data_IF_564953136954
#
_entry.id   IF_564953136954
#
_cell.length_a   1.000
_cell.length_b   1.000
_cell.length_c   1.000
_cell.angle_alpha   90.00
_cell.angle_beta   90.00
_cell.angle_gamma   90.00
#
_symmetry.space_group_name_H-M   'P 1'
#
loop_
_entity.id
_entity.type
_entity.pdbx_description
1 polymer ?
#
# COMPACT_ATOMS: atom_id res chain seq x y z
N UNK A 1 -13.51 -43.36 1.36
CA UNK A 1 -14.74 -43.20 1.24
C UNK A 1 -14.81 -41.46 0.24
N UNK A 2 -15.53 -41.65 -0.37
CA UNK A 2 -16.27 -40.39 -1.29
C UNK A 2 -16.75 -39.11 -0.42
N UNK A 3 -15.27 -38.25 -0.42
CA UNK A 3 -16.30 -37.16 0.18
C UNK A 3 -17.83 -36.58 0.30
N UNK A 4 -18.78 -36.09 1.16
CA UNK A 4 -19.77 -35.56 1.36
C UNK A 4 -20.24 -34.78 1.52
N UNK A 5 -20.17 -33.91 0.85
CA UNK A 5 -20.51 -32.32 0.69
C UNK A 5 -20.93 -31.54 -0.70
N UNK A 6 -20.99 -29.89 -0.76
CA UNK A 6 -20.98 -29.31 -1.98
C UNK A 6 -19.55 -28.27 -2.05
N UNK A 7 -19.15 -28.42 -3.07
CA UNK A 7 -18.11 -27.15 -3.19
C UNK A 7 -18.18 -26.14 -4.23
N UNK A 8 -17.58 -24.89 -4.20
CA UNK A 8 -17.93 -23.84 -5.26
C UNK A 8 -16.29 -23.86 -5.87
N UNK A 9 -15.39 -23.22 -6.98
CA UNK A 9 -14.25 -22.36 -7.36
C UNK A 9 -15.13 -21.25 -8.21
N UNK A 10 -14.24 -19.74 -7.79
CA UNK A 10 -14.34 -18.55 -8.25
C UNK A 10 -13.23 -18.25 -8.67
N UNK A 11 -12.49 -17.37 -9.60
CA UNK A 11 -11.56 -16.94 -9.91
C UNK A 11 -12.04 -15.69 -10.51
N UNK A 12 -11.24 -14.46 -10.23
CA UNK A 12 -11.59 -13.28 -11.02
C UNK A 12 -10.21 -12.21 -11.02
N UNK A 13 -10.12 -11.59 -12.31
CA UNK A 13 -8.78 -10.66 -12.71
C UNK A 13 -8.52 -9.61 -11.62
N UNK A 14 -9.51 -8.69 -10.93
CA UNK A 14 -9.55 -8.03 -10.17
C UNK A 14 -9.83 -7.41 -11.12
N UNK A 15 -9.50 -5.85 -10.19
CA UNK A 15 -9.83 -4.55 -11.22
C UNK A 15 -7.91 -3.74 -11.45
N UNK A 16 -7.00 -4.27 -11.28
CA UNK A 16 -6.26 -3.28 -11.78
C UNK A 16 -5.26 -4.63 -12.55
N UNK A 17 -5.19 -5.90 -12.34
CA UNK A 17 -4.25 -6.67 -13.05
C UNK A 17 -4.89 -6.98 -14.60
N UNK A 18 -4.08 -6.88 -15.32
CA UNK A 18 -4.08 -7.29 -16.95
C UNK A 18 -4.57 -8.68 -17.55
N UNK A 19 -3.94 -9.74 -16.49
CA UNK A 19 -4.20 -10.97 -16.83
C UNK A 19 -4.72 -11.86 -14.96
N UNK A 20 -5.35 -12.69 -14.96
CA UNK A 20 -5.49 -13.77 -13.99
C UNK A 20 -3.79 -14.79 -13.80
N UNK A 21 -3.47 -14.37 -12.75
CA UNK A 21 -2.39 -15.70 -12.79
C UNK A 21 -2.43 -16.38 -11.17
N UNK A 22 -4.06 -16.17 -11.14
CA UNK A 22 -4.27 -17.27 -9.87
C UNK A 22 -4.86 -18.63 -10.57
N UNK A 23 -4.87 -19.63 -10.15
CA UNK A 23 -5.57 -21.03 -10.53
C UNK A 23 -6.39 -21.80 -9.39
N UNK A 24 -7.28 -22.03 -9.40
CA UNK A 24 -8.20 -23.18 -8.08
C UNK A 24 -8.55 -24.41 -9.11
N UNK A 25 -9.06 -25.47 -7.72
CA UNK A 25 -9.13 -26.60 -8.52
C UNK A 25 -10.21 -26.58 -7.33
N UNK A 26 -11.59 -27.27 -7.86
CA UNK A 26 -13.25 -28.19 -6.73
C UNK A 26 -13.06 -29.38 -7.18
N UNK A 27 -12.84 -30.24 -6.45
CA UNK A 27 -12.98 -31.45 -7.15
C UNK A 27 -14.07 -32.15 -6.21
N UNK A 28 -14.35 -33.72 -6.42
CA UNK A 28 -14.95 -34.51 -4.98
C UNK A 28 -13.93 -35.10 -3.91
N UNK A 29 -12.62 -34.81 -4.03
CA UNK A 29 -12.16 -34.88 -2.63
C UNK A 29 -11.23 -33.98 -2.85
N UNK A 30 -10.30 -33.58 -3.47
CA UNK A 30 -9.15 -32.18 -3.86
C UNK A 30 -10.01 -30.97 -3.93
N UNK A 31 -9.72 -30.27 -3.25
CA UNK A 31 -9.64 -28.50 -3.36
C UNK A 31 -8.32 -27.58 -3.02
N UNK A 32 -8.34 -27.05 -4.35
CA UNK A 32 -6.69 -26.34 -4.08
C UNK A 32 -6.64 -24.54 -4.82
N UNK A 33 -6.40 -23.54 -4.19
CA UNK A 33 -5.61 -22.60 -4.94
C UNK A 33 -4.33 -22.48 -5.17
N UNK A 34 -3.99 -21.58 -5.97
CA UNK A 34 -2.42 -21.64 -6.34
C UNK A 34 -2.58 -19.80 -7.02
N UNK A 35 -1.71 -18.85 -6.27
CA UNK A 35 -1.91 -17.85 -6.95
C UNK A 35 -0.24 -17.94 -7.34
N UNK A 36 -0.35 -17.56 -8.59
CA UNK A 36 0.71 -17.48 -9.41
C UNK A 36 1.64 -16.16 -9.70
N UNK A 37 3.05 -16.23 -9.36
CA UNK A 37 3.83 -14.83 -9.19
C UNK A 37 5.13 -14.74 -10.07
N UNK A 38 5.62 -13.86 -10.78
CA UNK A 38 6.17 -14.07 -12.05
C UNK A 38 6.14 -13.14 -12.69
N UNK A 39 7.33 -12.33 -13.44
CA UNK A 39 7.43 -11.35 -14.45
C UNK A 39 6.55 -12.19 -16.30
N UNK A 40 6.18 -11.14 -16.75
CA UNK A 40 5.33 -11.35 -18.29
C UNK A 40 4.55 -12.55 -17.86
N UNK A 41 4.63 -13.65 -18.63
CA UNK A 41 3.57 -14.81 -18.24
C UNK A 41 4.27 -15.85 -17.33
N UNK A 42 5.21 -15.56 -16.69
CA UNK A 42 5.86 -16.94 -15.59
C UNK A 42 4.37 -17.16 -14.20
N UNK A 43 3.81 -16.30 -13.70
CA UNK A 43 2.97 -16.74 -12.48
C UNK A 43 1.36 -17.33 -13.10
N UNK A 44 0.75 -17.59 -14.46
CA UNK A 44 0.16 -18.25 -14.98
C UNK A 44 0.33 -19.19 -15.23
N UNK A 45 1.14 -19.33 -16.10
CA UNK A 45 2.13 -21.01 -16.40
C UNK A 45 2.37 -21.46 -14.88
N UNK A 46 2.78 -20.70 -13.71
CA UNK A 46 3.22 -21.66 -12.77
C UNK A 46 1.81 -22.09 -11.87
N UNK A 47 0.82 -21.39 -11.62
CA UNK A 47 -0.10 -21.56 -10.74
C UNK A 47 -0.69 -22.94 -11.57
N UNK A 48 -0.84 -22.88 -12.59
CA UNK A 48 -1.26 -23.96 -13.93
C UNK A 48 -0.71 -24.67 -13.65
N UNK A 49 0.18 -25.41 -13.81
CA UNK A 49 1.32 -26.22 -13.75
C UNK A 49 1.02 -26.93 -12.19
N UNK A 50 1.18 -26.13 -11.13
CA UNK A 50 0.78 -26.83 -9.78
C UNK A 50 -0.01 -27.53 -9.84
N UNK A 51 -1.34 -26.42 -10.09
CA UNK A 51 -2.82 -27.07 -10.21
C UNK A 51 -3.13 -28.51 -10.78
N UNK A 52 -2.36 -28.12 -12.40
CA UNK A 52 -2.45 -29.49 -13.20
C UNK A 52 -1.94 -31.15 -12.54
N UNK A 53 -1.00 -30.84 -11.70
CA UNK A 53 -0.60 -32.02 -11.11
C UNK A 53 -1.47 -32.65 -9.60
N UNK A 54 -1.39 -31.19 -8.93
CA UNK A 54 -2.56 -31.79 -7.52
C UNK A 54 -3.87 -32.36 -8.51
N UNK A 55 -4.45 -31.57 -9.86
CA UNK A 55 -6.01 -32.54 -10.34
C UNK A 55 -5.85 -34.12 -9.82
N UNK A 56 -4.83 -35.10 -10.44
CA UNK A 56 -4.59 -36.11 -10.22
C UNK A 56 -4.67 -37.18 -8.57
N UNK A 57 -4.77 -36.06 -7.60
CA UNK A 57 -4.96 -36.37 -6.39
C UNK A 57 -6.66 -36.43 -6.09
N UNK A 58 -7.08 -35.73 -7.19
CA UNK A 58 -8.90 -36.05 -6.62
C UNK A 58 -9.39 -37.52 -6.46
N UNK A 59 -8.79 -38.10 -5.55
CA UNK A 59 -9.30 -39.68 -5.47
C UNK A 59 -9.30 -40.12 -4.22
N UNK A 60 -10.28 -41.41 -3.95
CA UNK A 60 -10.45 -41.55 -2.66
C UNK A 60 -9.06 -42.29 -2.62
N UNK A 61 -8.72 -42.21 -0.79
CA UNK A 61 -7.58 -42.44 -0.29
C UNK A 61 -7.67 -43.67 0.88
N UNK A 62 -7.02 -44.79 1.08
CA UNK A 62 -7.02 -45.09 1.92
C UNK A 62 -6.76 -44.80 4.02
N UNK A 63 -6.10 -44.08 3.73
CA UNK A 63 -5.51 -43.33 5.18
C UNK A 63 -5.01 -41.92 5.17
N UNK A 64 -5.23 -41.27 5.87
CA UNK A 64 -4.42 -39.90 5.61
C UNK A 64 -3.25 -39.82 5.74
N UNK A 65 -1.86 -40.78 6.68
CA UNK A 65 -0.90 -40.65 6.05
C UNK A 65 -0.63 -40.65 4.58
N UNK A 66 -1.13 -41.52 3.06
CA UNK A 66 -1.30 -41.76 2.24
C UNK A 66 -1.26 -40.47 1.76
N UNK A 67 -2.52 -39.89 1.94
CA UNK A 67 -3.04 -38.43 1.31
C UNK A 67 -1.82 -37.52 1.28
N UNK A 68 -1.20 -37.66 2.81
CA UNK A 68 -0.21 -36.69 3.13
C UNK A 68 0.84 -36.73 2.29
N UNK A 69 1.18 -37.67 2.25
CA UNK A 69 2.37 -38.66 1.15
C UNK A 69 2.04 -37.60 -0.07
N UNK A 70 1.47 -38.09 -0.81
CA UNK A 70 0.49 -37.82 -1.86
C UNK A 70 0.53 -36.64 -2.37
N UNK A 71 -0.02 -35.56 -1.75
CA UNK A 71 -0.19 -34.08 -2.11
C UNK A 71 1.77 -33.69 -1.31
N UNK A 72 2.67 -34.17 -0.78
CA UNK A 72 3.90 -33.77 -0.70
C UNK A 72 4.40 -33.95 -1.55
N UNK A 73 4.20 -35.15 -2.03
CA UNK A 73 4.91 -35.55 -3.60
C UNK A 73 4.48 -35.22 -4.82
N UNK A 74 3.87 -34.92 -5.15
CA UNK A 74 2.79 -34.33 -6.08
C UNK A 74 3.04 -32.49 -5.97
N UNK A 75 3.83 -31.90 -4.78
CA UNK A 75 4.25 -30.22 -5.12
C UNK A 75 5.38 -30.36 -5.13
N UNK A 76 6.32 -31.67 -4.99
CA UNK A 76 7.49 -31.90 -5.12
C UNK A 76 7.80 -31.90 -6.48
N UNK A 77 6.95 -32.66 -7.24
CA UNK A 77 6.99 -32.64 -8.85
C UNK A 77 6.72 -31.73 -9.44
N UNK A 78 5.39 -30.75 -8.39
CA UNK A 78 5.43 -29.59 -9.51
C UNK A 78 6.35 -28.83 -9.12
N UNK A 79 7.17 -28.49 -8.05
CA UNK A 79 8.31 -27.63 -8.31
C UNK A 79 10.00 -28.40 -9.32
N UNK A 80 9.49 -29.76 -9.36
CA UNK A 80 10.85 -30.07 -10.18
C UNK A 80 10.10 -30.08 -11.99
N UNK A 81 8.83 -30.04 -11.94
CA UNK A 81 8.44 -29.38 -12.89
C UNK A 81 8.23 -28.29 -13.60
N UNK A 82 8.20 -27.41 -13.08
CA UNK A 82 8.90 -25.47 -12.62
C UNK A 82 10.08 -25.56 -13.35
N UNK A 83 11.05 -26.00 -12.45
CA UNK A 83 12.51 -25.74 -12.70
C UNK A 83 12.60 -26.24 -13.95
N UNK A 84 12.56 -27.57 -14.45
CA UNK A 84 12.52 -27.95 -16.02
C UNK A 84 12.00 -27.24 -17.22
N UNK A 85 10.48 -26.35 -16.68
CA UNK A 85 9.91 -25.39 -17.57
C UNK A 85 10.97 -24.10 -17.98
N UNK A 86 11.91 -23.63 -16.76
CA UNK A 86 12.28 -22.51 -17.05
C UNK A 86 13.58 -23.29 -17.81
N UNK A 87 13.85 -24.15 -17.39
CA UNK A 87 15.48 -24.82 -18.51
C UNK A 87 15.48 -25.26 -19.77
N UNK A 88 14.21 -25.27 -20.36
CA UNK A 88 13.41 -25.27 -21.25
C UNK A 88 12.97 -23.95 -22.10
N UNK A 89 12.19 -22.61 -20.78
CA UNK A 89 12.14 -21.44 -21.61
C UNK A 89 12.47 -20.42 -20.29
N UNK A 90 13.68 -20.34 -20.43
CA UNK A 90 14.34 -19.10 -19.81
C UNK A 90 13.93 -17.84 -19.88
N UNK A 91 12.74 -17.33 -20.66
CA UNK A 91 12.08 -16.20 -20.51
C UNK A 91 11.00 -16.24 -19.42
N UNK A 92 10.66 -17.63 -18.85
CA UNK A 92 10.01 -17.95 -17.57
C UNK A 92 11.02 -17.86 -16.37
N UNK A 93 12.09 -17.39 -15.83
CA UNK A 93 12.87 -17.46 -14.92
C UNK A 93 12.53 -16.46 -13.65
N UNK A 94 12.39 -16.64 -12.57
CA UNK A 94 11.45 -16.59 -11.74
C UNK A 94 10.18 -16.34 -11.59
N UNK A 95 9.63 -17.70 -12.03
CA UNK A 95 8.25 -17.75 -12.39
C UNK A 95 7.84 -18.35 -10.78
N UNK A 96 7.11 -18.86 -10.45
CA UNK A 96 6.50 -19.47 -9.09
C UNK A 96 5.00 -19.46 -8.82
N UNK A 97 5.06 -19.80 -7.60
CA UNK A 97 3.13 -19.89 -7.50
C UNK A 97 3.00 -20.19 -5.56
N UNK A 98 2.11 -19.39 -4.99
CA UNK A 98 1.85 -20.35 -3.97
C UNK A 98 1.09 -21.64 -4.01
N UNK A 99 0.94 -22.41 -2.88
CA UNK A 99 0.20 -23.58 -3.09
C UNK A 99 -1.15 -23.70 -1.87
N UNK A 100 -1.65 -23.90 -1.51
CA UNK A 100 -3.36 -24.33 -0.84
C UNK A 100 -3.32 -25.27 -1.04
N UNK A 101 -3.42 -26.56 -0.99
CA UNK A 101 -3.98 -27.57 -0.94
C UNK A 101 -5.06 -28.31 0.65
N UNK A 102 -6.16 -29.04 0.49
CA UNK A 102 -6.80 -29.21 1.18
C UNK A 102 -7.52 -31.24 0.27
N UNK A 103 -7.71 -31.87 0.84
CA UNK A 103 -7.72 -33.63 0.45
C UNK A 103 -8.37 -34.37 1.77
N UNK A 104 -9.88 -34.48 0.99
CA UNK A 104 -10.57 -35.30 2.06
C UNK A 104 -10.74 -36.51 2.12
N UNK A 105 -10.20 -36.73 3.44
CA UNK A 105 -9.97 -38.42 3.76
C UNK A 105 -11.03 -38.95 4.58
N UNK A 106 -12.04 -39.52 4.61
CA UNK A 106 -13.41 -39.88 5.23
C UNK A 106 -13.73 -38.78 6.36
N UNK A 107 -13.42 -38.72 7.51
CA UNK A 107 -13.37 -37.56 8.51
C UNK A 107 -12.35 -36.44 8.97
N UNK A 108 -11.57 -36.97 8.13
CA UNK A 108 -10.09 -35.56 8.13
C UNK A 108 -10.21 -35.25 6.83
N UNK A 109 -9.81 -33.50 7.10
CA UNK A 109 -8.69 -32.70 6.36
C UNK A 109 -7.59 -32.74 6.24
N UNK A 110 -6.85 -33.21 5.08
CA UNK A 110 -5.29 -33.07 4.95
C UNK A 110 -5.14 -32.13 4.29
N UNK A 111 -4.07 -31.13 4.42
CA UNK A 111 -3.78 -30.09 3.99
C UNK A 111 -2.45 -29.89 3.72
N UNK A 112 -2.15 -29.21 2.65
CA UNK A 112 -0.65 -28.85 2.49
C UNK A 112 -0.35 -27.15 1.68
N UNK A 113 0.47 -26.62 2.47
CA UNK A 113 0.51 -24.72 2.18
C UNK A 113 1.93 -24.90 1.61
N UNK A 114 1.84 -23.50 1.02
CA UNK A 114 3.15 -23.18 0.99
C UNK A 114 2.90 -21.34 0.35
N UNK A 115 3.39 -20.26 1.21
CA UNK A 115 2.70 -19.08 0.40
C UNK A 115 2.44 -18.10 1.09
N UNK A 116 1.50 -17.45 0.63
CA UNK A 116 0.55 -16.18 1.75
C UNK A 116 -1.40 -16.79 1.22
N UNK A 117 -1.14 -17.97 0.15
CA UNK A 117 -2.78 -17.79 0.07
C UNK A 117 -3.23 -18.65 1.61
N UNK A 118 -4.56 -18.75 1.74
CA UNK A 118 -5.02 -19.09 3.23
C UNK A 118 -6.18 -20.29 2.86
N UNK A 119 -5.86 -21.10 4.26
CA UNK A 119 -7.54 -21.94 4.50
C UNK A 119 -7.86 -21.09 5.72
N UNK A 120 -8.59 -21.41 5.76
CA UNK A 120 -9.78 -21.51 6.82
C UNK A 120 -11.07 -22.55 7.16
N UNK A 121 -11.23 -22.42 8.23
CA UNK A 121 -12.14 -22.85 9.05
C UNK A 121 -13.05 -22.61 10.31
N UNK A 122 -14.27 -22.70 9.48
CA UNK A 122 -15.33 -22.20 9.75
C UNK A 122 -16.48 -23.13 10.45
N UNK A 123 -15.98 -22.94 11.77
CA UNK A 123 -17.02 -23.85 13.11
C UNK A 123 -17.61 -23.55 13.98
N UNK A 124 -18.76 -23.66 14.58
CA UNK A 124 -19.49 -22.83 15.66
C UNK A 124 -19.11 -21.50 15.42
N UNK A 125 -19.45 -21.38 15.01
CA UNK A 125 -19.76 -19.76 14.61
C UNK A 125 -18.76 -18.75 14.69
N UNK A 126 -17.81 -19.49 14.61
CA UNK A 126 -16.24 -19.05 14.58
C UNK A 126 -15.31 -19.13 12.99
N UNK A 127 -14.70 -18.24 12.72
CA UNK A 127 -13.37 -18.44 11.87
C UNK A 127 -12.32 -18.51 12.62
N UNK A 128 -11.20 -19.35 11.72
CA UNK A 128 -10.37 -19.39 12.11
C UNK A 128 -9.18 -19.67 11.28
N UNK A 129 -8.03 -19.23 11.13
CA UNK A 129 -7.39 -19.89 9.84
C UNK A 129 -6.11 -21.01 10.55
N UNK A 130 -6.67 -21.58 9.31
CA UNK A 130 -6.16 -22.93 9.47
C UNK A 130 -4.15 -22.90 9.22
N UNK A 131 -3.68 -21.99 8.16
CA UNK A 131 -2.35 -21.57 7.39
C UNK A 131 -1.76 -20.54 8.30
N UNK A 132 -0.04 -21.05 8.53
CA UNK A 132 -0.02 -19.77 8.58
C UNK A 132 1.04 -18.89 7.08
N UNK A 133 0.98 -17.68 7.36
CA UNK A 133 1.54 -17.14 5.78
C UNK A 133 2.52 -17.20 5.75
N UNK A 134 3.67 -17.68 4.55
CA UNK A 134 5.44 -17.62 4.55
C UNK A 134 5.79 -16.32 3.90
N UNK A 135 4.77 -14.98 5.01
CA UNK A 135 5.29 -13.71 4.31
C UNK A 135 6.70 -13.22 5.33
N UNK A 136 7.48 -11.93 5.12
CA UNK A 136 8.31 -11.55 5.97
C UNK A 136 7.61 -10.79 7.07
N UNK A 137 6.54 -9.94 7.13
CA UNK A 137 5.43 -9.41 8.21
C UNK A 137 5.34 -10.68 8.59
N UNK A 138 4.69 -11.60 8.64
CA UNK A 138 4.45 -13.12 9.52
C UNK A 138 5.78 -13.31 10.27
N UNK A 139 6.73 -13.63 9.74
CA UNK A 139 8.16 -13.36 10.83
C UNK A 139 7.90 -12.70 11.77
N UNK A 140 7.82 -11.23 11.19
CA UNK A 140 8.06 -10.01 12.30
C UNK A 140 6.93 -10.61 13.04
N UNK A 141 6.40 -10.49 12.98
CA UNK A 141 4.85 -11.06 14.40
C UNK A 141 5.68 -11.83 15.35
N UNK A 142 5.91 -13.48 14.52
CA UNK A 142 6.18 -14.85 14.79
C UNK A 142 7.55 -14.17 16.05
N UNK A 143 8.41 -13.47 15.73
CA UNK A 143 9.61 -12.93 16.46
C UNK A 143 9.11 -11.87 17.51
N UNK A 144 7.75 -11.80 17.29
CA UNK A 144 7.41 -10.55 18.55
C UNK A 144 7.88 -9.07 18.20
N UNK A 145 8.41 -8.76 16.67
CA UNK A 145 8.80 -7.47 16.52
C UNK A 145 7.57 -6.64 16.21
N UNK A 146 6.66 -7.01 16.13
CA UNK A 146 5.30 -6.08 15.39
C UNK A 146 4.09 -7.21 15.64
N UNK A 147 3.46 -6.08 16.31
CA UNK A 147 1.66 -6.49 16.14
C UNK A 147 0.99 -7.49 15.04
N UNK A 148 0.04 -8.23 15.17
CA UNK A 148 -0.48 -8.53 13.90
C UNK A 148 -1.25 -7.66 13.15
N UNK A 149 -1.74 -6.34 13.67
CA UNK A 149 -2.90 -5.21 13.50
C UNK A 149 -1.40 -4.34 12.32
N UNK A 150 -0.72 -4.31 13.42
CA UNK A 150 0.47 -3.70 12.47
C UNK A 150 1.12 -4.30 11.30
N UNK A 151 1.15 -5.68 11.02
CA UNK A 151 1.33 -6.40 9.56
C UNK A 151 0.51 -6.03 8.43
N UNK A 152 -0.75 -5.91 8.78
CA UNK A 152 -1.61 -5.33 7.90
C UNK A 152 -1.39 -4.30 7.25
N UNK A 153 -1.22 -3.03 7.40
CA UNK A 153 -0.35 -2.18 6.81
C UNK A 153 0.59 -2.43 6.89
N UNK A 154 1.80 -3.28 6.44
CA UNK A 154 3.18 -2.72 6.70
C UNK A 154 3.64 -2.66 5.39
N UNK A 155 4.02 -1.83 4.74
CA UNK A 155 4.45 -1.70 3.25
C UNK A 155 5.30 -3.02 2.34
N UNK A 156 5.99 -3.66 3.21
CA UNK A 156 6.51 -5.16 2.66
C UNK A 156 5.25 -6.09 2.71
N UNK A 157 3.99 -5.63 3.27
CA UNK A 157 3.02 -7.03 3.58
C UNK A 157 3.33 -8.51 2.54
N UNK A 158 3.46 -8.12 1.55
CA UNK A 158 3.18 -9.27 0.33
C UNK A 158 4.58 -9.61 0.22
N UNK A 159 5.48 -9.66 0.84
CA UNK A 159 7.44 -10.10 0.69
C UNK A 159 6.59 -11.61 0.92
N UNK A 160 6.85 -12.41 -0.07
CA UNK A 160 6.67 -13.73 0.40
C UNK A 160 8.40 -14.27 1.07
N UNK A 161 8.51 -15.16 1.41
CA UNK A 161 9.95 -16.27 2.26
C UNK A 161 9.60 -17.41 1.93
N UNK A 162 8.47 -18.23 1.28
CA UNK A 162 8.70 -19.47 0.75
C UNK A 162 7.41 -19.76 -0.42
N UNK A 163 7.82 -20.07 -1.74
CA UNK A 163 6.91 -20.16 -2.59
C UNK A 163 7.20 -21.36 -3.24
N UNK A 164 6.70 -21.74 -3.93
CA UNK A 164 6.59 -23.22 -5.07
C UNK A 164 7.62 -22.44 -6.00
N UNK A 165 8.97 -22.28 -6.43
CA UNK A 165 9.27 -21.70 -7.25
C UNK A 165 10.49 -22.61 -8.49
N UNK A 166 11.17 -22.24 -8.83
CA UNK A 166 11.91 -22.68 -10.15
C UNK A 166 13.24 -22.90 -9.45
N UNK A 167 13.83 -22.55 -8.57
CA UNK A 167 14.89 -23.04 -8.14
C UNK A 167 15.45 -23.76 -6.46
N UNK A 168 14.06 -24.65 -6.19
CA UNK A 168 14.37 -25.80 -5.29
C UNK A 168 13.78 -26.87 -5.37
N UNK A 169 14.01 -27.89 -5.26
CA UNK A 169 12.89 -29.23 -5.81
C UNK A 169 12.40 -29.81 -4.79
N UNK A 170 12.86 -29.44 -3.77
CA UNK A 170 12.34 -30.39 -2.36
C UNK A 170 12.11 -28.95 -1.12
N UNK A 171 10.68 -28.43 -2.20
CA UNK A 171 10.31 -27.41 -0.83
C UNK A 171 9.77 -27.42 0.41
N UNK A 172 9.98 -26.97 1.20
CA UNK A 172 9.89 -27.39 2.61
C UNK A 172 8.30 -26.64 2.33
N UNK A 173 7.21 -27.75 2.55
CA UNK A 173 5.66 -27.68 2.21
C UNK A 173 4.95 -28.12 4.49
N UNK A 174 4.50 -26.92 4.34
CA UNK A 174 3.51 -26.79 5.82
C UNK A 174 2.25 -28.33 5.46
N UNK A 175 2.79 -29.27 6.35
CA UNK A 175 1.17 -30.38 6.35
C UNK A 175 0.62 -30.43 7.91
N UNK A 176 -0.77 -30.37 7.43
CA UNK A 176 -1.40 -30.71 8.90
C UNK A 176 -2.88 -31.80 8.22
N UNK A 177 -3.06 -32.52 9.24
CA UNK A 177 -4.39 -33.15 9.10
C UNK A 177 -5.50 -32.84 10.47
N UNK A 178 -6.51 -32.39 10.24
CA UNK A 178 -7.49 -32.36 11.32
C UNK A 178 -8.85 -33.22 10.84
N UNK A 179 -9.43 -33.57 12.02
CA UNK A 179 -10.94 -33.61 11.92
C UNK A 179 -11.53 -33.07 11.28
N UNK A 180 -12.26 -33.51 10.99
CA UNK A 180 -13.84 -33.04 10.10
C UNK A 180 -15.01 -33.16 10.06
N UNK A 181 -15.92 -32.33 10.81
CA UNK A 181 -17.08 -32.69 10.91
C UNK A 181 -18.54 -32.29 10.23
N UNK A 182 -19.85 -32.87 9.87
CA UNK A 182 -20.77 -32.59 9.00
C UNK A 182 -21.20 -30.79 10.12
N UNK A 183 -21.16 -29.77 9.16
CA UNK A 183 -21.38 -28.21 9.09
C UNK A 183 -20.31 -27.30 8.98
N UNK A 184 -19.33 -28.29 8.83
CA UNK A 184 -17.84 -27.61 8.92
C UNK A 184 -18.04 -26.95 7.08
N UNK A 185 -17.33 -25.52 7.20
CA UNK A 185 -17.20 -24.89 6.00
C UNK A 185 -15.34 -24.28 5.74
N UNK A 186 -14.45 -25.02 4.81
CA UNK A 186 -13.31 -24.55 4.57
C UNK A 186 -13.68 -23.42 3.46
N UNK A 187 -12.59 -22.31 3.51
CA UNK A 187 -12.94 -21.38 2.80
C UNK A 187 -11.10 -21.76 2.00
N UNK A 188 -10.50 -21.66 0.65
CA UNK A 188 -9.37 -21.58 0.44
C UNK A 188 -8.65 -20.51 -0.68
N UNK A 189 -8.42 -19.23 -0.19
CA UNK A 189 -8.29 -17.97 -0.99
C UNK A 189 -6.83 -17.50 -1.19
N UNK A 190 -6.56 -17.04 -2.30
CA UNK A 190 -5.58 -16.05 -2.89
C UNK A 190 -5.46 -14.78 -1.66
N UNK A 191 -4.20 -14.26 -1.91
CA UNK A 191 -4.40 -12.84 -1.29
C UNK A 191 -5.14 -12.10 -1.56
N UNK A 192 -5.88 -11.67 -2.66
CA UNK A 192 -6.64 -10.91 -3.36
C UNK A 192 -8.07 -10.99 -2.77
N UNK A 193 -8.78 -12.31 -1.64
CA UNK A 193 -9.48 -12.06 -1.31
C UNK A 193 -8.84 -11.30 0.48
N UNK A 194 -8.29 -12.10 1.32
CA UNK A 194 -7.85 -11.76 2.72
C UNK A 194 -6.98 -10.45 2.81
N UNK A 195 -6.30 -10.13 1.44
CA UNK A 195 -5.59 -8.48 1.69
C UNK A 195 -6.82 -7.21 1.74
N UNK A 196 -8.28 -7.63 0.72
CA UNK A 196 -9.27 -7.02 1.01
C UNK A 196 -9.94 -7.21 1.97
N UNK A 197 -10.81 -8.28 2.71
CA UNK A 197 -11.95 -8.23 3.01
C UNK A 197 -11.25 -8.99 4.17
N UNK A 198 -11.96 -8.60 5.48
CA UNK A 198 -10.91 -8.73 6.86
C UNK A 198 -11.80 -10.18 6.81
N UNK A 199 -11.06 -10.53 8.18
CA UNK A 199 -11.74 -11.78 9.13
C UNK A 199 -13.18 -11.66 9.38
N UNK A 200 -13.57 -10.79 9.62
CA UNK A 200 -15.12 -10.67 10.56
C UNK A 200 -15.83 -10.47 9.33
N UNK A 201 -15.52 -9.92 8.18
CA UNK A 201 -16.20 -9.68 6.94
C UNK A 201 -16.57 -11.11 6.35
N UNK A 202 -15.54 -11.44 6.00
CA UNK A 202 -15.12 -13.28 6.11
C UNK A 202 -15.85 -14.25 6.47
N UNK A 203 -16.28 -14.33 8.57
CA UNK A 203 -16.94 -14.57 9.24
C UNK A 203 -18.43 -14.48 8.62
N UNK A 204 -18.89 -13.12 8.49
CA UNK A 204 -20.07 -12.97 8.57
C UNK A 204 -20.91 -13.20 7.07
N UNK A 205 -19.98 -13.50 6.04
CA UNK A 205 -20.23 -14.50 4.83
C UNK A 205 -20.19 -15.62 4.74
N UNK A 206 -19.53 -16.15 5.54
CA UNK A 206 -19.60 -17.63 5.85
C UNK A 206 -21.11 -17.72 6.70
N UNK A 207 -21.05 -17.37 7.72
CA UNK A 207 -22.43 -17.21 8.50
C UNK A 207 -23.81 -17.08 7.98
N UNK A 208 -23.42 -16.85 6.91
CA UNK A 208 -25.04 -16.26 6.26
C UNK A 208 -25.76 -17.83 5.80
N UNK A 209 -25.40 -19.09 5.91
CA UNK A 209 -25.67 -20.13 5.46
C UNK A 209 -26.06 -20.33 3.77
N UNK A 210 -25.36 -19.44 3.37
CA UNK A 210 -26.10 -19.69 1.97
C UNK A 210 -25.21 -20.69 1.47
N UNK A 211 -25.28 -21.82 0.19
CA UNK A 211 -24.71 -22.51 -0.50
C UNK A 211 -23.12 -21.88 -1.40
N UNK A 212 -22.25 -22.74 -1.59
CA UNK A 212 -21.09 -22.34 -1.30
C UNK A 212 -20.72 -21.19 -2.73
N UNK A 213 -21.30 -21.85 -3.80
CA UNK A 213 -21.71 -20.43 -5.03
C UNK A 213 -21.30 -19.04 -4.82
N UNK A 214 -22.91 -18.86 -4.19
CA UNK A 214 -23.41 -17.95 -3.34
C UNK A 214 -22.77 -17.50 -2.25
N UNK A 215 -21.74 -18.04 -1.56
CA UNK A 215 -20.54 -17.56 -0.92
C UNK A 215 -19.66 -16.69 -0.96
N UNK A 216 -19.58 -17.58 -2.17
CA UNK A 216 -18.30 -17.24 -2.96
C UNK A 216 -18.29 -15.99 -4.08
N UNK A 217 -19.55 -15.89 -4.57
CA UNK A 217 -19.93 -14.67 -5.23
C UNK A 217 -20.00 -13.00 -4.10
N UNK A 218 -20.59 -13.80 -2.85
CA UNK A 218 -20.77 -12.46 -2.23
C UNK A 218 -19.19 -12.10 -1.37
N UNK A 219 -18.17 -12.98 -1.39
CA UNK A 219 -17.09 -12.44 -1.10
C UNK A 219 -16.25 -11.88 -1.96
N UNK A 220 -16.05 -12.42 -2.55
CA UNK A 220 -15.84 -12.31 -4.96
C UNK A 220 -16.57 -10.20 -4.80
N UNK A 221 -17.73 -10.08 -4.56
CA UNK A 221 -18.28 -8.92 -4.60
C UNK A 221 -17.85 -8.00 -3.84
N UNK A 222 -17.49 -8.13 -2.66
CA UNK A 222 -16.71 -7.70 -1.57
C UNK A 222 -15.17 -7.21 -1.54
N UNK A 223 -14.44 -8.30 -1.79
CA UNK A 223 -13.07 -7.83 -2.45
C UNK A 223 -13.00 -6.79 -3.73
N UNK A 224 -14.02 -6.93 -4.65
CA UNK A 224 -14.52 -6.28 -5.74
C UNK A 224 -14.80 -4.77 -5.40
N UNK A 225 -15.86 -4.46 -4.45
CA UNK A 225 -16.50 -3.54 -3.67
C UNK A 225 -15.01 -2.61 -3.10
N UNK A 226 -14.35 -3.32 -2.20
CA UNK A 226 -12.68 -3.14 -1.59
C UNK A 226 -11.71 -2.36 -2.27
N UNK A 227 -12.63 -2.66 -3.81
CA UNK A 227 -11.17 -2.41 -5.11
C UNK A 227 -10.01 -3.04 -5.79
N UNK A 228 -10.45 -4.88 -4.92
CA UNK A 228 -9.68 -5.79 -5.86
C UNK A 228 -8.42 -5.59 -6.69
N UNK A 229 -7.39 -5.00 -5.82
CA UNK A 229 -6.20 -4.65 -6.63
C UNK A 229 -5.25 -6.03 -7.05
N UNK A 230 -6.14 -6.94 -6.85
CA UNK A 230 -5.08 -8.20 -7.09
C UNK A 230 -6.38 -9.21 -7.71
N UNK A 231 -5.95 -10.31 -8.41
CA UNK A 231 -6.30 -11.38 -8.61
C UNK A 231 -7.33 -12.24 -7.48
N UNK A 232 -8.66 -12.96 -7.31
CA UNK A 232 -9.35 -13.19 -6.63
C UNK A 232 -9.34 -14.49 -6.28
N UNK A 233 -9.29 -15.39 -5.66
CA UNK A 233 -9.58 -16.62 -6.35
C UNK A 233 -10.13 -17.64 -5.00
N UNK A 234 -10.89 -17.99 -4.85
CA UNK A 234 -11.76 -18.51 -3.81
C UNK A 234 -12.49 -19.86 -3.98
N UNK A 235 -12.02 -20.98 -3.18
CA UNK A 235 -12.62 -22.18 -3.11
C UNK A 235 -13.16 -22.62 -1.77
N UNK A 236 -14.50 -22.87 -1.99
CA UNK A 236 -15.50 -23.04 -0.66
C UNK A 236 -16.08 -24.36 -0.65
N UNK A 237 -15.73 -25.09 0.58
CA UNK A 237 -16.00 -26.54 0.65
C UNK A 237 -16.80 -26.04 2.20
N UNK A 238 -18.24 -27.20 1.65
CA UNK A 238 -19.29 -27.51 2.57
C UNK A 238 -19.56 -28.82 3.36
N UNK A 239 -18.47 -29.54 4.51
CA UNK A 239 -19.09 -30.64 4.74
C UNK A 239 -19.98 -31.09 5.67
N UNK A 240 -20.42 -32.23 4.35
CA UNK A 240 -22.17 -33.03 5.44
C UNK A 240 -23.67 -31.95 5.58
N UNK A 241 -23.60 -31.29 4.41
CA UNK A 241 -24.40 -30.09 4.11
C UNK A 241 -25.85 -30.66 3.45
N UNK A 242 -26.72 -30.26 4.07
CA UNK A 242 -28.37 -29.74 3.16
C UNK A 242 -28.27 -29.91 1.78
N UNK A 243 -27.56 -29.55 1.21
CA UNK A 243 -27.09 -29.94 -0.48
C UNK A 243 -26.47 -31.30 -0.37
N UNK A 244 -27.05 -32.19 -1.00
CA UNK A 244 -26.47 -33.60 -1.48
C UNK A 244 -25.73 -33.33 -2.71
N UNK A 245 -24.16 -33.58 -2.59
CA UNK A 245 -23.66 -33.90 -4.17
C UNK A 245 -23.87 -34.02 -5.52
N UNK A 246 -24.34 -32.44 -5.83
CA UNK A 246 -23.76 -32.85 -7.38
C UNK A 246 -21.81 -33.19 -7.25
N UNK A 247 -21.86 -34.27 -7.73
CA UNK A 247 -21.16 -34.68 -8.08
C UNK A 247 -20.61 -34.83 -9.50
N UNK A 248 -20.76 -33.46 -9.93
CA UNK A 248 -20.09 -32.62 -11.58
C UNK A 248 -18.89 -32.97 -11.49
N UNK A 249 -18.38 -33.16 -12.92
CA UNK A 249 -16.87 -32.72 -13.51
C UNK A 249 -16.35 -31.71 -12.42
N UNK A 250 -14.99 -31.33 -12.07
CA UNK A 250 -14.48 -30.63 -10.54
C UNK A 250 -14.53 -29.64 -11.85
N UNK A 251 -14.10 -28.18 -10.73
CA UNK A 251 -14.48 -27.24 -11.24
C UNK A 251 -12.94 -26.09 -11.54
N UNK A 252 -12.14 -26.34 -12.60
CA UNK A 252 -11.23 -25.72 -12.65
C UNK A 252 -11.57 -24.57 -12.96
N UNK A 253 -10.94 -22.89 -12.23
CA UNK A 253 -11.07 -21.78 -12.42
C UNK A 253 -8.93 -21.29 -12.65
N UNK A 254 -9.48 -19.81 -13.52
CA UNK A 254 -8.15 -18.97 -13.29
C UNK A 254 -7.34 -19.46 -14.51
N UNK A 255 -5.71 -19.59 -14.27
CA UNK A 255 -5.26 -19.53 -15.53
C UNK A 255 -5.43 -20.84 -16.35
N UNK A 256 -5.40 -22.12 -15.03
CA UNK A 256 -5.40 -23.72 -15.11
C UNK A 256 -7.14 -23.82 -15.72
N UNK A 257 -7.86 -23.11 -15.83
CA UNK A 257 -8.86 -23.00 -16.80
C UNK A 257 -8.99 -23.13 -18.24
N UNK A 258 -7.60 -22.61 -18.57
CA UNK A 258 -7.75 -22.40 -20.09
C UNK A 258 -6.31 -23.45 -20.11
N UNK A 259 -5.81 -24.76 -20.07
CA UNK A 259 -4.48 -25.35 -20.31
C UNK A 259 -3.66 -25.16 -21.65
N UNK A 260 -4.70 -24.88 -23.18
CA UNK A 260 -4.31 -24.96 -23.99
C UNK A 260 -4.21 -23.14 -24.38
N UNK A 261 -3.38 -22.67 -23.81
CA UNK A 261 -3.51 -21.29 -24.42
C UNK A 261 -2.13 -20.57 -23.65
N UNK A 262 -1.56 -20.60 -23.60
CA UNK A 262 0.02 -20.15 -23.09
C UNK A 262 0.68 -19.80 -24.08
N UNK A 263 0.01 -18.95 -24.81
CA UNK A 263 1.02 -17.62 -26.14
C UNK A 263 1.82 -17.01 -24.80
N UNK A 264 3.02 -17.49 -24.87
CA UNK A 264 3.75 -16.79 -24.42
C UNK A 264 4.40 -15.62 -25.54
N UNK A 265 3.73 -14.25 -25.68
CA UNK A 265 4.26 -12.92 -26.70
C UNK A 265 5.58 -12.83 -26.43
N UNK A 266 6.23 -12.67 -27.31
CA UNK A 266 7.58 -12.64 -28.00
C UNK A 266 7.83 -11.15 -27.14
N UNK A 267 8.85 -10.85 -26.36
CA UNK A 267 9.09 -9.37 -25.61
C UNK A 267 8.99 -8.62 -26.71
N UNK A 268 7.93 -7.93 -26.41
CA UNK A 268 8.44 -6.52 -27.22
C UNK A 268 9.57 -5.58 -27.10
N UNK A 269 10.51 -5.59 -27.66
CA UNK A 269 11.70 -4.40 -27.10
C UNK A 269 10.63 -3.31 -27.30
N UNK A 270 10.61 -2.90 -26.42
CA UNK A 270 9.68 -1.48 -26.06
C UNK A 270 10.66 -0.36 -26.58
N UNK A 271 10.23 -0.16 -28.34
CA UNK A 271 11.35 1.00 -28.82
C UNK A 271 10.94 2.24 -27.56
N UNK A 272 12.32 2.93 -27.30
CA UNK A 272 12.07 4.02 -26.40
C UNK A 272 11.30 5.03 -27.11
N UNK A 273 10.20 5.20 -25.74
CA UNK A 273 8.75 6.37 -25.89
C UNK A 273 7.85 6.17 -24.60
N UNK A 274 8.83 6.87 -23.70
CA UNK A 274 8.21 7.10 -22.15
C UNK A 274 8.95 7.74 -21.08
N UNK A 275 8.58 8.97 -21.41
CA UNK A 275 8.56 9.60 -19.71
C UNK A 275 9.35 9.21 -18.92
N UNK A 276 10.57 10.88 -18.58
CA UNK A 276 11.45 10.77 -17.49
C UNK A 276 10.87 10.55 -16.10
N UNK A 277 9.73 10.56 -15.77
CA UNK A 277 9.19 10.82 -14.27
C UNK A 277 8.42 9.56 -13.99
N UNK A 278 8.58 8.29 -14.04
CA UNK A 278 8.26 6.64 -13.38
C UNK A 278 9.25 5.53 -13.49
N UNK A 279 10.46 5.40 -12.64
CA UNK A 279 11.06 4.42 -12.55
C UNK A 279 9.96 3.41 -12.50
N UNK A 280 10.00 3.09 -13.89
CA UNK A 280 9.49 1.60 -14.16
C UNK A 280 10.29 0.48 -13.17
N UNK A 281 9.72 -0.29 -12.13
CA UNK A 281 10.64 -0.85 -11.00
C UNK A 281 10.30 -2.31 -12.35
N UNK A 282 11.66 -2.48 -12.62
CA UNK A 282 11.86 -3.63 -13.13
C UNK A 282 12.41 -4.86 -11.85
N UNK A 283 10.85 -4.78 -11.44
CA UNK A 283 10.45 -6.36 -10.97
C UNK A 283 11.25 -7.78 -11.98
N UNK A 284 11.99 -7.25 -12.30
CA UNK A 284 12.28 -8.47 -13.53
C UNK A 284 13.34 -9.34 -12.94
N UNK A 285 13.67 -9.25 -11.74
CA UNK A 285 15.51 -9.84 -11.20
C UNK A 285 15.56 -10.24 -9.97
N UNK A 286 14.50 -10.16 -9.00
CA UNK A 286 15.00 -10.64 -7.84
C UNK A 286 14.57 -11.77 -7.40
N UNK A 287 15.32 -12.78 -6.63
CA UNK A 287 15.30 -13.96 -6.56
C UNK A 287 14.11 -14.51 -5.88
N UNK A 288 12.80 -15.23 -6.21
CA UNK A 288 12.21 -15.69 -6.48
C UNK A 288 12.04 -16.89 -4.71
N UNK A 289 13.15 -17.15 -4.32
CA UNK A 289 13.56 -17.54 -2.88
C UNK A 289 14.68 -16.99 -2.21
N UNK A 290 13.91 -16.66 -0.73
CA UNK A 290 14.71 -15.85 -0.66
C UNK A 290 14.78 -16.51 0.92
N UNK A 291 15.70 -17.03 1.31
CA UNK A 291 15.88 -17.64 3.04
C UNK A 291 16.96 -16.43 3.78
N UNK A 292 16.52 -15.78 3.88
CA UNK A 292 17.05 -15.04 4.95
C UNK A 292 18.15 -16.07 5.91
N UNK A 293 19.27 -15.49 5.82
CA UNK A 293 20.20 -15.67 7.00
C UNK A 293 19.88 -15.01 7.73
N UNK A 294 19.99 -14.73 9.25
CA UNK A 294 19.73 -13.61 10.03
C UNK A 294 20.25 -12.28 9.74
N UNK A 295 21.36 -12.25 9.16
CA UNK A 295 22.44 -11.02 9.29
C UNK A 295 21.42 -10.21 8.12
N UNK A 296 21.15 -11.05 7.22
CA UNK A 296 20.15 -10.10 6.05
C UNK A 296 18.99 -9.43 6.64
N UNK A 297 18.28 -10.17 7.44
CA UNK A 297 17.06 -9.38 8.03
C UNK A 297 17.43 -7.90 8.70
N UNK A 298 18.95 -8.12 9.50
CA UNK A 298 19.51 -6.72 9.90
C UNK A 298 20.06 -5.91 8.87
N UNK A 299 20.00 -6.48 8.59
CA UNK A 299 21.04 -5.28 6.55
C UNK A 299 19.88 -4.84 5.94
N UNK A 300 18.32 -5.52 5.68
CA UNK A 300 17.01 -4.74 5.63
C UNK A 300 16.58 -3.46 6.53
N UNK A 301 16.90 -4.14 8.20
CA UNK A 301 16.40 -2.89 8.38
C UNK A 301 16.91 -1.80 8.86
N UNK A 302 18.58 -2.25 8.98
CA UNK A 302 18.86 -0.99 9.07
C UNK A 302 18.80 0.05 7.27
N UNK A 303 18.66 -0.53 6.77
CA UNK A 303 18.67 0.24 5.36
C UNK A 303 17.24 0.77 5.45
N UNK A 304 15.79 0.39 6.38
CA UNK A 304 14.57 1.21 6.15
C UNK A 304 15.27 2.45 6.96
N UNK A 305 15.65 1.89 8.63
CA UNK A 305 16.35 2.77 9.24
C UNK A 305 17.30 4.57 8.72
N UNK A 306 17.90 3.73 7.89
CA UNK A 306 18.66 5.13 6.76
C UNK A 306 17.55 5.53 6.16
N UNK A 307 16.75 4.97 5.74
CA UNK A 307 15.97 5.82 4.24
C UNK A 307 14.93 6.90 5.24
N UNK A 308 14.23 6.00 6.32
CA UNK A 308 13.57 6.97 7.53
C UNK A 308 14.61 8.10 8.01
N UNK A 309 15.67 7.98 8.19
CA UNK A 309 16.29 9.32 8.80
C UNK A 309 16.73 9.98 7.82
N UNK A 310 16.72 9.38 6.71
CA UNK A 310 16.95 10.75 5.39
C UNK A 310 16.23 11.51 4.93
N UNK A 311 14.56 10.85 5.13
CA UNK A 311 13.21 11.90 4.77
C UNK A 311 13.10 12.33 6.22
N UNK A 312 13.84 12.22 7.62
CA UNK A 312 13.06 13.04 8.61
C UNK A 312 14.85 14.14 8.56
N UNK A 313 15.29 13.99 7.96
CA UNK A 313 16.81 15.09 7.64
C UNK A 313 16.16 16.05 7.06
N UNK A 314 15.72 15.72 5.36
CA UNK A 314 14.97 16.17 4.31
C UNK A 314 13.96 17.60 5.36
N UNK A 315 13.15 16.69 5.74
CA UNK A 315 12.18 17.42 6.04
C UNK A 315 12.39 18.36 7.04
N UNK A 316 13.62 18.68 8.07
CA UNK A 316 14.14 19.56 8.67
C UNK A 316 14.84 20.73 8.17
N UNK A 317 15.80 19.92 7.08
CA UNK A 317 16.19 20.87 6.03
C UNK A 317 15.18 21.93 5.31
N UNK A 318 13.79 21.27 5.10
CA UNK A 318 12.52 22.24 4.01
C UNK A 318 12.28 23.45 4.71
N UNK A 319 12.20 22.92 6.46
CA UNK A 319 11.31 23.54 7.80
C UNK A 319 12.55 24.68 8.00
N UNK A 320 13.57 24.59 7.95
CA UNK A 320 14.80 25.37 8.04
C UNK A 320 15.40 26.40 7.22
N UNK A 321 15.02 25.84 5.64
CA UNK A 321 14.89 26.36 4.90
C UNK A 321 13.34 27.73 4.34
N UNK A 322 12.50 27.36 4.40
CA UNK A 322 11.03 28.06 4.65
C UNK A 322 11.03 28.97 5.55
N UNK A 323 11.63 28.56 6.65
CA UNK A 323 11.85 29.58 7.88
C UNK A 323 12.89 30.64 7.08
N UNK A 324 13.82 30.34 6.63
CA UNK A 324 15.13 31.51 6.22
C UNK A 324 14.68 32.31 5.47
N UNK A 325 13.94 32.08 4.46
CA UNK A 325 12.79 32.95 3.32
C UNK A 325 12.02 33.93 4.28
N UNK A 326 11.41 33.19 4.79
CA UNK A 326 10.36 34.38 5.40
C UNK A 326 11.21 35.22 6.18
N UNK A 327 12.33 34.86 7.13
CA UNK A 327 12.94 36.22 7.76
C UNK A 327 13.41 36.75 6.49
N UNK A 328 14.35 36.36 5.97
CA UNK A 328 14.79 37.21 4.43
C UNK A 328 13.73 38.04 3.73
N UNK A 329 12.32 37.44 3.34
CA UNK A 329 11.19 38.56 3.52
C UNK A 329 10.70 39.66 4.16
N UNK A 330 10.63 39.59 5.70
CA UNK A 330 10.52 40.12 6.96
C UNK A 330 11.96 41.20 6.82
N UNK A 331 12.85 41.19 6.42
CA UNK A 331 14.22 42.10 6.34
C UNK A 331 14.09 43.09 5.08
N UNK A 332 13.80 42.26 3.89
CA UNK A 332 13.33 43.23 3.24
C UNK A 332 12.34 43.77 3.21
N UNK A 333 11.09 43.88 3.65
CA UNK A 333 10.10 44.37 4.27
C UNK A 333 10.59 45.43 5.15
N UNK A 334 10.88 45.66 6.14
CA UNK A 334 11.24 46.38 6.56
C UNK A 334 12.35 47.88 6.08
N UNK A 335 13.57 47.03 5.35
CA UNK A 335 14.38 47.44 4.83
C UNK A 335 13.63 48.93 3.88
N UNK A 336 12.40 47.98 3.06
CA UNK A 336 11.57 49.09 1.93
C UNK A 336 11.17 50.17 2.69
N UNK A 337 10.45 49.56 3.84
CA UNK A 337 9.61 50.87 4.75
C UNK A 337 10.57 52.05 5.08
N UNK A 338 11.67 51.74 5.52
CA UNK A 338 12.74 52.63 5.64
C UNK A 338 13.51 53.87 4.78
N UNK A 339 12.59 53.30 3.17
CA UNK A 339 13.30 54.24 2.20
C UNK A 339 12.06 55.53 2.38
N UNK A 340 10.57 54.95 3.30
CA UNK A 340 9.70 56.37 3.15
C UNK A 340 9.95 57.23 3.95
N UNK A 341 9.18 58.38 4.08
CA UNK A 341 9.71 59.41 4.97
C UNK A 341 8.00 59.72 5.21
N UNK A 342 7.25 60.38 6.48
CA UNK A 342 6.65 61.60 6.73
C UNK A 342 6.45 62.59 7.58
N UNK A 343 5.84 63.32 7.41
CA UNK A 343 5.83 64.92 8.55
C UNK A 343 5.06 64.62 9.46
N UNK A 344 4.81 64.28 10.70
CA UNK A 344 3.73 64.31 11.78
C UNK A 344 4.24 65.35 13.37
N UNK A 345 3.03 65.07 14.17
CA UNK A 345 3.33 66.26 15.57
C UNK A 345 4.24 65.35 16.03
N UNK A 346 5.23 65.59 16.66
CA UNK A 346 5.48 64.79 18.30
C UNK A 346 5.54 65.99 19.60
N UNK A 347 4.70 65.93 20.09
CA UNK A 347 4.34 66.86 21.49
C UNK A 347 3.77 67.96 21.00
N UNK A 348 4.85 69.62 20.87
CA UNK A 348 4.89 70.48 20.79
C UNK A 348 5.17 71.05 19.36
N UNK A 349 6.02 70.34 18.51
CA UNK A 349 6.72 70.56 17.33
C UNK A 349 6.07 69.33 16.12
N UNK A 350 6.53 70.01 15.04
CA UNK A 350 6.23 69.29 13.52
C UNK A 350 7.67 68.65 13.48
N UNK A 351 7.60 67.36 13.39
CA UNK A 351 9.07 66.11 12.84
C UNK A 351 8.62 65.65 11.67
N UNK A 352 9.79 65.36 11.12
CA UNK A 352 10.05 64.48 9.93
C UNK A 352 10.71 63.07 10.49
N UNK A 353 9.60 62.08 10.36
CA UNK A 353 10.13 60.16 10.70
C UNK A 353 10.12 59.55 9.45
N UNK A 354 10.97 58.96 9.60
CA UNK A 354 11.83 57.60 8.77
C UNK A 354 10.78 56.44 8.92
N UNK A 355 9.90 56.14 8.14
CA UNK A 355 9.48 54.32 8.11
C UNK A 355 7.84 54.86 7.46
N UNK A 356 6.88 53.50 8.26
CA UNK A 356 5.87 53.98 7.60
C UNK A 356 4.80 54.41 9.33
N UNK A 357 3.80 55.18 8.93
CA UNK A 357 3.18 55.85 10.07
C UNK A 357 2.12 54.56 10.24
N UNK A 358 2.32 53.17 9.89
CA UNK A 358 1.05 51.75 10.41
C UNK A 358 2.14 51.67 11.98
N UNK A 359 1.64 51.12 12.70
CA UNK A 359 2.33 50.70 14.13
C UNK A 359 1.49 49.08 14.02
N UNK A 360 2.00 48.22 14.12
CA UNK A 360 1.79 46.59 14.43
C UNK A 360 2.08 46.65 15.94
N UNK A 361 0.86 46.47 15.77
CA UNK A 361 0.76 46.68 17.87
C UNK A 361 1.80 47.57 18.59
N UNK A 362 2.47 46.36 19.48
CA UNK A 362 3.29 47.02 20.60
C UNK A 362 5.08 47.89 19.27
N UNK A 363 5.01 47.35 18.46
CA UNK A 363 6.31 47.65 17.35
C UNK A 363 5.94 49.14 16.58
N UNK A 364 6.41 50.01 16.79
CA UNK A 364 6.68 51.33 16.12
C UNK A 364 7.77 50.89 15.01
N UNK A 365 7.00 50.63 13.40
CA UNK A 365 7.77 50.78 12.24
C UNK A 365 8.68 52.64 11.64
N UNK A 366 7.88 53.05 12.87
CA UNK A 366 8.91 54.41 12.55
C UNK A 366 9.95 55.41 13.39
N UNK A 367 10.70 55.78 13.11
CA UNK A 367 11.61 56.98 14.39
C UNK A 367 11.94 57.60 13.85
N UNK A 368 11.75 59.25 14.53
CA UNK A 368 11.82 60.29 14.43
C UNK A 368 13.37 60.49 13.71
N UNK A 369 13.56 61.07 12.49
CA UNK A 369 14.35 61.66 11.55
C UNK A 369 14.85 62.64 12.00
N UNK A 370 14.25 63.69 12.18
CA UNK A 370 14.85 65.66 12.31
C UNK A 370 13.48 66.28 12.95
N UNK A 371 13.36 66.70 13.75
CA UNK A 371 13.04 68.20 14.22
C UNK A 371 13.27 69.24 13.57
N UNK A 372 12.04 69.59 13.48
CA UNK A 372 11.99 71.10 12.23
C UNK A 372 12.31 71.98 13.00
N UNK A 373 11.72 72.25 14.33
CA UNK A 373 11.68 73.65 15.47
C UNK A 373 10.87 74.11 15.43
N UNK A 374 9.40 73.85 14.43
CA UNK A 374 8.58 74.65 13.85
C UNK A 374 7.28 74.25 14.96
N UNK A 375 6.58 75.63 15.84
CA UNK A 375 5.62 75.26 16.55
C UNK A 375 4.40 74.77 15.98
N UNK A 376 2.99 73.34 16.64
CA UNK A 376 2.59 73.68 16.27
C UNK A 376 1.54 74.84 16.42
N UNK A 377 1.60 75.31 17.25
CA UNK A 377 0.60 76.67 17.58
C UNK A 377 0.94 77.94 16.12
N UNK A 378 1.83 77.70 15.28
CA UNK A 378 2.38 79.22 14.46
C UNK A 378 1.63 78.33 13.38
N UNK A 379 1.10 76.94 12.94
CA UNK A 379 0.26 76.74 12.11
C UNK A 379 -1.43 77.27 12.12
N UNK A 380 -1.61 77.20 11.01
CA UNK A 380 -3.18 77.53 10.96
C UNK A 380 -3.95 76.03 11.32
N UNK A 381 -4.67 76.17 11.78
CA UNK A 381 -6.00 74.90 12.01
C UNK A 381 -5.77 73.80 11.10
N UNK A 382 -5.82 74.13 9.85
CA UNK A 382 -6.08 72.90 8.78
C UNK A 382 -4.80 72.22 8.75
N UNK A 383 -3.99 72.99 8.89
CA UNK A 383 -2.35 72.67 8.71
C UNK A 383 -2.12 71.91 9.77
N UNK A 384 -2.56 72.40 10.69
CA UNK A 384 -2.22 71.63 12.49
C UNK A 384 -2.81 70.02 12.44
N UNK A 385 -3.86 70.55 11.87
CA UNK A 385 -4.89 69.06 11.94
C UNK A 385 -4.12 68.07 10.66
N UNK A 386 -3.71 68.69 9.86
CA UNK A 386 -3.17 67.76 8.10
C UNK A 386 -1.70 66.95 9.16
N UNK A 387 -1.17 67.93 9.79
CA UNK A 387 0.42 67.40 10.24
C UNK A 387 -0.03 66.62 11.58
N UNK A 388 -0.92 66.59 12.27
CA UNK A 388 -1.17 65.92 13.48
C UNK A 388 -1.71 63.92 12.81
N UNK A 389 -2.54 64.81 11.92
CA UNK A 389 -2.98 63.19 10.76
C UNK A 389 -1.31 62.77 9.93
N UNK A 390 -0.74 63.59 9.90
CA UNK A 390 0.54 63.31 9.31
C UNK A 390 0.62 63.08 7.76
N UNK A 391 1.54 63.20 7.35
CA UNK A 391 1.66 63.82 5.87
C UNK A 391 2.82 62.68 4.92
N UNK A 392 2.22 61.97 3.98
CA UNK A 392 3.21 61.05 3.66
C UNK A 392 4.25 61.52 2.73
N UNK A 393 5.36 61.08 2.82
CA UNK A 393 6.16 61.74 1.89
C UNK A 393 7.34 60.21 1.13
N UNK A 394 7.50 61.09 -0.25
CA UNK A 394 7.69 59.80 -1.15
C UNK A 394 9.57 60.07 -1.13
N UNK A 395 9.92 60.63 -0.51
CA UNK A 395 11.59 60.94 -0.02
C UNK A 395 11.91 61.71 0.65
N UNK A 396 13.15 62.05 2.11
CA UNK A 396 13.56 63.42 2.58
C UNK A 396 13.58 64.42 1.70
N UNK A 397 13.69 64.31 0.45
CA UNK A 397 13.39 65.95 -0.32
C UNK A 397 12.22 66.53 -0.50
N UNK A 398 11.23 65.54 -0.40
CA UNK A 398 9.76 65.49 -0.30
C UNK A 398 9.36 65.99 1.33
N UNK A 399 9.67 64.93 2.22
CA UNK A 399 9.63 66.07 3.35
C UNK A 399 10.11 66.95 3.66
N UNK A 400 11.19 67.72 3.69
CA UNK A 400 11.60 68.69 3.50
C UNK A 400 11.19 69.95 2.77
N UNK A 401 10.10 69.48 1.46
CA UNK A 401 9.35 70.20 0.63
C UNK A 401 7.85 71.10 1.54
N UNK A 402 7.96 69.65 2.05
CA UNK A 402 6.55 70.17 2.54
C UNK A 402 6.86 70.72 4.04
N UNK A 403 7.69 70.16 4.60
CA UNK A 403 8.24 71.05 6.22
C UNK A 403 8.28 72.68 5.56
N UNK A 404 8.81 72.69 4.62
CA UNK A 404 9.37 74.26 3.71
C UNK A 404 7.65 74.99 3.71
N UNK A 405 6.92 74.19 3.00
CA UNK A 405 5.64 74.99 2.91
C UNK A 405 4.91 74.86 4.13
N UNK A 406 5.17 74.33 4.97
CA UNK A 406 4.16 74.74 6.46
C UNK A 406 5.29 75.66 7.18
N UNK A 407 5.92 76.18 6.99
CA UNK A 407 7.00 77.32 7.24
C UNK A 407 6.55 78.23 6.94
N UNK A 408 6.50 78.89 5.70
CA UNK A 408 5.88 79.89 4.89
C UNK A 408 4.27 80.14 4.51
N UNK A 409 3.92 79.22 5.10
CA UNK A 409 2.59 79.09 5.42
C UNK A 409 2.12 79.87 7.18
N UNK A 410 3.22 79.43 7.66
CA UNK A 410 3.12 79.98 9.26
C UNK A 410 3.55 81.32 9.47
N UNK A 411 4.65 82.01 7.97
CA UNK A 411 4.91 83.10 8.60
C UNK A 411 4.29 83.92 7.97
N UNK A 412 3.41 83.61 6.80
CA UNK A 412 2.03 84.53 6.31
C UNK A 412 1.13 84.99 7.46
N UNK A 413 0.56 84.66 8.43
CA UNK A 413 -0.15 84.99 9.37
C UNK A 413 -0.64 86.11 10.48
N UNK A 414 0.45 87.00 10.27
CA UNK A 414 0.64 88.35 10.94
C UNK A 414 0.20 89.42 11.07
#
# INVERSE_FOLDING_TARGET
MVFQGSSAAISHTGKVRSNNQDSGYAGSNLFAVADGMGGHAGGDVASSLAIARLESLDQPYESTSQAERALRDAISDAAAELIETVRLRPELAGMGTTVSALVMVDQYAVIAHIGDSRIYLYRDETLTQITTDHTFVQRLVDSGRITPEEARYHPRRSVLMRVLGDMDADPEVDTFIMPTQAGDRWLLCSDGLSGVVDDTHTAKSLSMGLPPGRTADNLLKQALDGGAPDNVTIVLVDVGGQHPLFSGTATIVGSASNPIGIEVPAARSGRGGGGWLHPARTAANEPTHFEPAPEFLEELIEEDRRRARRRSIGWIVGVVLALALIVAGLVLAYQWTQTRYFVGADEDTVVIFQGIQQDIGPISLSTPYQDTGIPLDDLSQFARSTVEQTISASSLADAQRIVASLADSAGGSR
#
